data_IF_983698762495
#
_entry.id   IF_983698762495
#
_cell.length_a   1.000
_cell.length_b   1.000
_cell.length_c   1.000
_cell.angle_alpha   90.00
_cell.angle_beta   90.00
_cell.angle_gamma   90.00
#
_symmetry.space_group_name_H-M   'P 1'
#
loop_
_entity.id
_entity.type
_entity.pdbx_description
1 polymer ?
#
# COMPACT_ATOMS: atom_id res chain seq x y z
N UNK A 1 -45.34 12.85 -4.81
CA UNK A 1 -43.99 12.05 -5.54
C UNK A 1 -42.99 12.28 -4.19
N UNK A 2 -42.56 10.84 -3.93
CA UNK A 2 -41.34 10.83 -3.08
C UNK A 2 -39.73 10.84 -3.57
N UNK A 3 -39.25 11.61 -3.25
CA UNK A 3 -37.41 12.10 -3.97
C UNK A 3 -36.70 11.24 -2.82
N UNK A 4 -37.17 10.09 -3.28
CA UNK A 4 -36.00 9.25 -2.84
C UNK A 4 -34.36 9.51 -3.24
N UNK A 5 -34.20 10.34 -2.92
CA UNK A 5 -32.43 11.14 -3.39
C UNK A 5 -31.83 11.02 -2.03
N UNK A 6 -31.75 10.20 -1.16
CA UNK A 6 -30.32 10.28 0.36
C UNK A 6 -30.50 8.66 1.02
N UNK A 7 -30.03 8.00 0.45
CA UNK A 7 -28.55 7.10 0.73
C UNK A 7 -27.95 6.33 -0.63
N UNK A 8 -27.61 6.85 -1.76
CA UNK A 8 -27.15 6.41 -2.79
C UNK A 8 -25.68 6.23 -2.27
N UNK A 9 -25.42 5.75 -1.89
CA UNK A 9 -23.62 5.48 -1.05
C UNK A 9 -22.57 5.21 -2.05
N UNK A 10 -21.70 5.88 -2.72
CA UNK A 10 -20.60 5.43 -3.94
C UNK A 10 -20.26 4.18 -3.56
N UNK A 11 -20.10 3.09 -4.50
CA UNK A 11 -19.03 1.90 -4.24
C UNK A 11 -17.81 2.56 -3.36
N UNK A 12 -17.09 3.75 -3.77
CA UNK A 12 -15.57 4.00 -2.88
C UNK A 12 -15.96 4.19 -1.85
N UNK A 13 -17.32 4.78 -1.31
CA UNK A 13 -17.63 5.14 0.49
C UNK A 13 -18.26 3.61 1.17
N UNK A 14 -18.61 3.08 0.26
CA UNK A 14 -18.74 1.54 0.98
C UNK A 14 -17.51 0.66 1.26
N UNK A 15 -16.38 1.05 -0.21
CA UNK A 15 -15.60 0.04 0.07
C UNK A 15 -14.70 0.85 1.36
N UNK A 16 -14.44 2.03 1.30
CA UNK A 16 -13.95 2.52 2.71
C UNK A 16 -14.35 2.47 3.26
N UNK A 17 -15.74 2.50 4.44
CA UNK A 17 -16.61 2.18 5.37
C UNK A 17 -16.36 0.98 5.88
N UNK A 18 -16.26 -0.15 5.07
CA UNK A 18 -15.91 -1.13 4.67
C UNK A 18 -14.14 -1.94 5.55
N UNK A 19 -13.68 -1.06 4.81
CA UNK A 19 -12.24 -1.22 5.42
C UNK A 19 -12.10 -0.63 6.66
N UNK A 20 -12.52 0.65 7.18
CA UNK A 20 -12.53 1.33 8.18
C UNK A 20 -12.73 0.43 9.67
N UNK A 21 -13.85 -0.50 9.04
CA UNK A 21 -15.00 -0.63 9.86
C UNK A 21 -14.04 -1.96 10.36
N UNK A 22 -13.69 -3.08 9.32
CA UNK A 22 -12.29 -3.97 9.51
C UNK A 22 -11.09 -3.43 10.12
N UNK A 23 -10.81 -2.58 10.39
CA UNK A 23 -9.29 -2.08 11.20
C UNK A 23 -9.62 -1.72 12.27
N UNK A 24 -11.09 -1.45 12.61
CA UNK A 24 -11.01 -0.75 14.26
C UNK A 24 -11.45 -2.54 14.68
N UNK A 25 -11.73 -3.19 14.07
CA UNK A 25 -12.62 -4.78 14.76
C UNK A 25 -11.55 -5.65 14.86
N UNK A 26 -10.38 -5.77 14.31
CA UNK A 26 -9.56 -6.19 14.25
C UNK A 26 -7.68 -6.04 14.53
N UNK A 27 -7.28 -6.69 15.13
CA UNK A 27 -6.11 -6.89 15.75
C UNK A 27 -4.99 -7.19 14.88
N UNK A 28 -3.61 -6.96 14.81
CA UNK A 28 -2.82 -7.79 14.10
C UNK A 28 -2.17 -8.70 13.62
N UNK A 29 -3.13 -9.69 14.40
CA UNK A 29 -2.58 -11.22 14.22
C UNK A 29 -3.50 -11.46 13.22
N UNK A 30 -5.18 -10.74 13.10
CA UNK A 30 -5.68 -10.76 12.05
C UNK A 30 -5.36 -10.95 10.14
N UNK A 31 -4.76 -9.73 10.22
CA UNK A 31 -3.99 -9.61 9.27
C UNK A 31 -2.77 -10.57 8.49
N UNK A 32 -2.18 -10.88 9.71
CA UNK A 32 -0.73 -11.39 9.40
C UNK A 32 -1.36 -13.56 9.35
N UNK A 33 -2.32 -13.11 9.35
CA UNK A 33 -3.28 -15.05 9.40
C UNK A 33 -3.82 -15.04 7.94
N UNK A 34 -4.53 -13.92 7.51
CA UNK A 34 -5.03 -13.80 6.29
C UNK A 34 -3.61 -13.36 5.15
N UNK A 35 -3.16 -12.64 5.48
CA UNK A 35 -1.68 -12.57 4.79
C UNK A 35 -0.84 -14.03 4.57
N UNK A 36 -0.65 -14.59 5.37
CA UNK A 36 0.10 -16.27 5.48
C UNK A 36 -1.07 -16.98 4.63
N UNK A 37 -2.53 -17.43 5.29
CA UNK A 37 -3.44 -17.85 3.91
C UNK A 37 -3.38 -17.38 2.33
N UNK A 38 -3.46 -16.37 2.15
CA UNK A 38 -3.04 -16.16 0.77
C UNK A 38 -2.19 -16.18 0.22
N UNK A 39 -0.53 -15.89 0.84
CA UNK A 39 0.53 -16.24 0.99
C UNK A 39 0.58 -17.87 0.18
N UNK A 40 0.01 -18.87 1.04
CA UNK A 40 -0.22 -20.34 1.36
C UNK A 40 -0.98 -20.52 0.08
N UNK A 41 -1.69 -19.77 -0.04
CA UNK A 41 -2.98 -20.34 -1.78
C UNK A 41 -2.07 -19.92 -2.81
N UNK A 42 -1.23 -18.40 -2.89
CA UNK A 42 -0.31 -18.25 -4.13
C UNK A 42 0.68 -19.52 -4.46
N UNK A 43 1.11 -19.63 -2.96
CA UNK A 43 2.41 -20.60 -3.13
C UNK A 43 1.87 -21.95 -3.83
N UNK A 44 1.15 -22.40 -3.46
CA UNK A 44 0.88 -23.71 -3.74
C UNK A 44 0.12 -24.04 -5.55
N UNK A 45 -0.27 -22.97 -5.95
CA UNK A 45 -0.72 -22.49 -7.52
C UNK A 45 0.53 -21.60 -8.35
N UNK A 46 1.39 -21.39 -8.04
CA UNK A 46 2.13 -20.50 -8.82
C UNK A 46 3.63 -21.10 -8.71
N UNK A 47 3.99 -21.64 -9.88
CA UNK A 47 5.34 -21.70 -10.15
C UNK A 47 6.65 -19.73 -9.71
N UNK A 48 8.06 -20.41 -9.56
CA UNK A 48 9.11 -19.38 -9.94
C UNK A 48 9.15 -18.20 -10.53
N UNK A 49 8.28 -18.49 -11.72
CA UNK A 49 7.88 -17.79 -13.30
C UNK A 49 7.22 -16.47 -12.63
N UNK A 50 5.83 -17.17 -11.78
CA UNK A 50 4.75 -16.05 -11.62
C UNK A 50 5.79 -14.82 -10.49
N UNK A 51 6.34 -15.68 -9.29
CA UNK A 51 6.66 -14.69 -8.23
C UNK A 51 7.89 -13.72 -9.10
N UNK A 52 8.65 -14.15 -10.09
CA UNK A 52 9.58 -13.01 -10.62
C UNK A 52 8.85 -11.68 -11.56
N UNK A 53 7.77 -12.07 -12.13
CA UNK A 53 6.96 -11.22 -12.86
C UNK A 53 5.76 -10.47 -11.92
N UNK A 54 5.84 -10.89 -10.57
CA UNK A 54 4.82 -10.04 -9.77
C UNK A 54 5.93 -9.26 -9.27
N UNK A 55 7.24 -9.55 -9.09
CA UNK A 55 8.44 -8.85 -8.93
C UNK A 55 9.13 -7.91 -9.74
N UNK A 56 8.84 -8.31 -10.94
CA UNK A 56 9.18 -7.40 -11.67
C UNK A 56 8.62 -6.04 -12.11
N UNK A 57 6.92 -6.26 -11.93
CA UNK A 57 6.28 -5.61 -12.59
C UNK A 57 5.70 -4.46 -11.02
N UNK A 58 5.84 -4.97 -9.57
CA UNK A 58 6.08 -4.21 -8.78
C UNK A 58 7.52 -3.03 -8.62
N UNK A 59 8.61 -3.51 -9.20
CA UNK A 59 9.77 -2.85 -9.36
C UNK A 59 9.54 -1.66 -11.01
N UNK A 60 8.80 -2.18 -11.89
CA UNK A 60 8.52 -1.42 -12.73
C UNK A 60 7.94 0.07 -13.00
N UNK A 61 6.44 -0.43 -11.46
CA UNK A 61 5.71 0.48 -10.95
C UNK A 61 6.19 1.40 -10.19
N UNK A 62 7.54 0.76 -9.08
CA UNK A 62 8.37 2.12 -8.39
C UNK A 62 9.19 2.63 -9.12
N UNK A 63 9.55 2.37 -10.34
CA UNK A 63 10.69 3.08 -11.36
C UNK A 63 9.38 3.97 -12.30
N UNK A 64 8.53 3.82 -12.98
CA UNK A 64 7.63 4.57 -13.32
C UNK A 64 6.93 5.82 -13.09
N UNK A 65 6.91 5.16 -11.22
CA UNK A 65 6.46 6.42 -10.20
C UNK A 65 7.70 7.36 -9.64
N UNK A 66 8.95 6.97 -10.17
CA UNK A 66 10.42 7.56 -9.81
C UNK A 66 10.91 9.27 -11.16
N UNK A 67 9.96 8.55 -12.17
CA UNK A 67 11.16 9.19 -13.15
C UNK A 67 9.80 11.07 -12.62
N UNK A 68 9.96 11.12 -11.71
CA UNK A 68 9.10 12.53 -11.45
C UNK A 68 9.25 13.32 -10.38
N UNK A 69 10.25 12.18 -9.84
CA UNK A 69 10.41 12.68 -8.13
C UNK A 69 11.85 12.05 -7.14
N UNK A 70 12.77 11.64 -7.91
CA UNK A 70 13.99 11.26 -7.11
C UNK A 70 15.18 12.51 -7.19
N UNK A 71 14.66 12.96 -5.62
CA UNK A 71 15.89 13.61 -4.96
C UNK A 71 17.38 12.83 -5.77
N UNK A 72 18.06 13.61 -6.33
CA UNK A 72 19.38 13.56 -6.43
C UNK A 72 20.13 12.38 -5.17
N UNK A 73 21.21 11.27 -5.46
CA UNK A 73 21.74 10.64 -4.06
C UNK A 73 22.35 11.94 -3.70
N UNK A 74 22.85 13.40 -3.89
CA UNK A 74 23.44 13.87 -3.36
C UNK A 74 22.24 15.06 -2.76
N UNK A 75 21.34 15.28 -2.93
CA UNK A 75 20.36 16.06 -1.85
C UNK A 75 20.08 15.49 -1.36
N UNK A 76 19.92 14.05 -1.48
CA UNK A 76 19.05 13.00 -0.14
C UNK A 76 20.05 12.69 0.82
N UNK A 77 21.62 12.98 0.60
CA UNK A 77 22.71 13.14 1.29
C UNK A 77 22.72 14.12 2.44
N UNK A 78 22.69 15.47 1.61
CA UNK A 78 22.62 16.56 1.96
C UNK A 78 21.41 16.86 2.98
N UNK A 79 20.47 16.71 2.31
CA UNK A 79 19.18 17.05 3.38
C UNK A 79 18.89 16.00 4.32
N UNK A 80 19.97 14.68 4.52
CA UNK A 80 20.10 13.95 5.39
C UNK A 80 21.18 14.04 6.71
N UNK A 81 21.88 14.89 6.22
CA UNK A 81 22.85 15.59 7.00
C UNK A 81 22.70 17.05 7.53
N UNK A 82 21.57 17.67 7.13
CA UNK A 82 20.75 19.05 7.92
C UNK A 82 20.34 18.38 8.55
N UNK A 83 19.28 17.38 8.62
CA UNK A 83 18.44 16.86 9.71
C UNK A 83 19.40 16.52 11.00
N UNK A 84 20.49 15.76 10.56
CA UNK A 84 20.88 15.72 11.87
C UNK A 84 21.92 16.87 12.14
N UNK A 85 21.86 17.48 12.14
CA UNK A 85 22.65 19.18 12.41
C UNK A 85 21.30 20.13 13.52
N UNK A 86 20.12 19.74 12.46
CA UNK A 86 19.47 20.64 13.52
C UNK A 86 18.70 19.88 14.82
N UNK A 87 19.23 18.46 15.29
CA UNK A 87 18.64 18.15 16.66
C UNK A 87 19.95 18.26 17.37
N UNK A 88 20.74 19.13 17.63
CA UNK A 88 22.15 19.70 17.92
C UNK A 88 22.04 21.30 18.33
N UNK A 89 20.70 21.75 18.97
CA UNK A 89 20.94 22.77 19.51
C UNK A 89 19.77 22.95 20.75
#
# INVERSE_FOLDING_TARGET
>A
MANNRGNNMSREEAGRMGGEATSNNHEKEFYQEIGKKGGDATSRNHDQEFYQEIGRKGGEARDDSNSNGKMSREEAGRKGGQARSRQRD
#
